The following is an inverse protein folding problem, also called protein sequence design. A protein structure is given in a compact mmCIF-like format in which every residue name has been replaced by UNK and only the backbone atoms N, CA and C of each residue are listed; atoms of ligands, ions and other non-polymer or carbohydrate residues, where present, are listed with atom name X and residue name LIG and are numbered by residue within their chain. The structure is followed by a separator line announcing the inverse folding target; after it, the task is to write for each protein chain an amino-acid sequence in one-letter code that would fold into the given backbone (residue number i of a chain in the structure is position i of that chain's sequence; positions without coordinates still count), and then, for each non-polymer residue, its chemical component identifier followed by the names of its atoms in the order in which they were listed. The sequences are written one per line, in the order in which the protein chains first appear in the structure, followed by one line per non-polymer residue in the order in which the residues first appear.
data_IF_563203180172
#
_entry.id   IF_563203180172
#
_cell.length_a   1.000
_cell.length_b   1.000
_cell.length_c   1.000
_cell.angle_alpha   90.00
_cell.angle_beta   90.00
_cell.angle_gamma   90.00
#
_symmetry.space_group_name_H-M   'P 1'
#
loop_
_entity.id
_entity.type
_entity.pdbx_description
1 polymer ?
#
# COMPACT_ATOMS: atom_id res chain seq x y z
N UNK A 1 7.12 -4.95 2.29
CA UNK A 1 6.26 -5.05 1.07
C UNK A 1 5.77 -3.43 0.52
N UNK A 2 5.62 -3.45 -0.79
CA UNK A 2 5.10 -2.13 -1.31
C UNK A 2 4.47 -2.30 -2.51
N UNK A 3 3.11 -1.08 -2.56
CA UNK A 3 2.77 -1.28 -3.64
C UNK A 3 3.16 -0.66 -4.73
N UNK A 4 2.93 -1.03 -6.01
CA UNK A 4 2.80 -0.66 -7.42
C UNK A 4 1.78 -0.26 -7.88
N UNK A 5 1.74 1.14 -8.77
CA UNK A 5 0.10 1.40 -8.93
C UNK A 5 0.95 1.97 -10.57
N UNK A 6 0.24 0.96 -11.55
CA UNK A 6 0.08 1.15 -13.28
C UNK A 6 -0.87 2.15 -13.74
N UNK A 7 -0.80 3.02 -14.40
CA UNK A 7 -1.89 3.33 -15.18
C UNK A 7 -1.60 3.81 -16.67
N UNK A 8 -2.56 3.20 -17.44
CA UNK A 8 -2.46 2.50 -18.57
C UNK A 8 -2.79 3.84 -19.50
N UNK A 9 -2.49 3.91 -20.60
CA UNK A 9 -3.20 4.92 -22.24
C UNK A 9 -4.61 5.17 -22.07
N UNK A 10 -5.21 4.27 -21.14
CA UNK A 10 -6.61 4.11 -21.31
C UNK A 10 -7.21 4.73 -19.68
N UNK A 11 -6.08 5.07 -19.12
CA UNK A 11 -6.55 5.96 -17.89
C UNK A 11 -7.07 4.60 -16.70
N UNK A 12 -6.74 3.58 -17.09
CA UNK A 12 -7.28 2.31 -16.54
C UNK A 12 -5.85 2.32 -15.61
N UNK A 13 -6.34 1.91 -13.87
CA UNK A 13 -5.40 1.67 -12.61
C UNK A 13 -5.38 0.40 -12.40
N UNK A 14 -4.06 0.00 -12.54
CA UNK A 14 -3.43 -1.56 -12.00
C UNK A 14 -3.01 -1.69 -10.40
N UNK A 15 -3.46 -2.07 -9.63
CA UNK A 15 -2.84 -2.09 -8.25
C UNK A 15 -2.18 -3.41 -8.48
N UNK A 16 -0.66 -3.53 -8.35
CA UNK A 16 0.17 -5.01 -7.46
C UNK A 16 0.90 -4.85 -6.36
N UNK A 17 1.22 -5.55 -5.89
CA UNK A 17 1.93 -5.64 -5.02
C UNK A 17 3.51 -6.40 -5.30
N UNK A 18 4.49 -5.90 -4.76
CA UNK A 18 6.31 -6.43 -4.90
C UNK A 18 6.12 -6.47 -3.59
N UNK A 19 6.92 -8.07 -3.60
CA UNK A 19 7.68 -8.61 -2.45
C UNK A 19 8.48 -9.18 -2.80
N UNK A 20 9.88 -8.79 -2.31
CA UNK A 20 11.28 -9.39 -2.50
C UNK A 20 11.16 -8.99 -4.03
N UNK A 21 11.40 -8.13 -4.60
CA UNK A 21 11.41 -7.56 -5.95
C UNK A 21 10.56 -8.33 -6.57
N UNK A 22 9.19 -9.19 -6.77
CA UNK A 22 8.92 -9.81 -7.45
C UNK A 22 7.19 -9.16 -7.27
N UNK A 23 6.78 -8.97 -8.90
CA UNK A 23 5.70 -8.25 -8.68
C UNK A 23 4.47 -9.37 -8.92
N UNK A 24 3.58 -9.46 -8.23
CA UNK A 24 2.25 -10.59 -7.97
C UNK A 24 0.89 -9.81 -8.31
N UNK A 25 -0.63 -10.09 -8.16
CA UNK A 25 -1.93 -9.89 -8.49
C UNK A 25 -1.89 -9.59 -6.84
N UNK A 26 -2.46 -7.80 -6.46
CA UNK A 26 -2.07 -7.21 -5.08
C UNK A 26 -4.10 -8.20 -4.57
N UNK A 27 -3.90 -8.81 -3.23
CA UNK A 27 -4.74 -9.42 -2.69
C UNK A 27 -5.02 -9.07 -1.56
N UNK A 28 -5.80 -8.78 -1.23
CA UNK A 28 -6.59 -7.69 0.34
C UNK A 28 -6.43 -8.65 1.34
N UNK A 29 -6.36 -10.02 1.23
CA UNK A 29 -6.57 -10.62 2.48
C UNK A 29 -4.80 -10.79 2.54
N UNK A 30 -3.86 -11.23 1.77
CA UNK A 30 -2.74 -11.24 1.98
C UNK A 30 -2.05 -10.35 2.19
N UNK A 31 -2.28 -8.81 1.65
CA UNK A 31 -2.38 -7.61 2.70
C UNK A 31 -2.51 -6.93 4.13
N UNK A 32 -3.49 -7.53 4.59
CA UNK A 32 -4.04 -7.68 5.96
C UNK A 32 -3.02 -8.04 7.11
N UNK A 33 -2.77 -9.42 6.66
CA UNK A 33 -1.53 -10.31 7.51
C UNK A 33 -0.49 -9.44 7.55
N UNK A 34 0.02 -9.10 6.08
CA UNK A 34 1.54 -8.17 6.44
C UNK A 34 1.43 -7.23 7.21
N UNK A 35 0.28 -6.22 7.28
CA UNK A 35 -0.17 -5.31 8.12
C UNK A 35 0.11 -5.64 9.23
N UNK A 36 -0.30 -6.77 9.45
CA UNK A 36 -0.56 -7.39 11.17
C UNK A 36 0.86 -7.74 11.50
N UNK A 37 1.58 -8.24 10.76
CA UNK A 37 2.88 -9.09 11.07
C UNK A 37 4.07 -7.95 10.76
N UNK A 38 4.01 -7.37 10.00
CA UNK A 38 5.53 -6.46 9.28
C UNK A 38 4.76 -4.86 9.76
N UNK A 39 3.78 -4.15 10.68
CA UNK A 39 3.26 -3.44 10.78
C UNK A 39 3.28 -2.16 9.79
N UNK A 40 3.78 -2.19 8.93
CA UNK A 40 3.94 -1.42 7.79
C UNK A 40 3.80 -1.39 6.50
N UNK A 41 3.83 -0.67 5.62
CA UNK A 41 4.05 -0.82 4.13
C UNK A 41 5.23 -0.03 3.75
N UNK A 42 6.40 -0.33 2.66
CA UNK A 42 6.87 0.31 2.37
C UNK A 42 5.93 1.40 1.41
N UNK A 43 7.10 2.81 0.99
CA UNK A 43 6.50 3.81 0.15
C UNK A 43 5.85 3.00 -1.05
N UNK A 44 5.13 3.50 -2.08
CA UNK A 44 4.41 3.18 -2.91
C UNK A 44 5.23 3.15 -4.57
N UNK A 45 5.22 2.65 -5.21
CA UNK A 45 6.27 2.74 -6.44
C UNK A 45 4.54 3.22 -7.65
N UNK A 46 5.02 4.36 -8.01
CA UNK A 46 3.71 4.80 -9.56
C UNK A 46 4.48 5.09 -10.40
N UNK A 47 4.18 4.15 -11.79
CA UNK A 47 4.08 4.26 -12.62
C UNK A 47 3.64 4.16 -14.31
N UNK A 48 3.83 4.71 -14.90
CA UNK A 48 3.23 5.94 -15.85
C UNK A 48 2.72 7.07 -15.87
N UNK A 49 1.52 7.62 -16.61
CA UNK A 49 1.10 9.40 -16.77
C UNK A 49 0.79 9.31 -15.61
N UNK A 50 0.71 9.43 -14.49
CA UNK A 50 0.06 10.05 -13.00
C UNK A 50 0.11 11.40 -13.03
N UNK A 51 -0.58 12.36 -12.39
CA UNK A 51 -0.20 13.42 -12.29
C UNK A 51 0.31 13.91 -11.11
N UNK A 52 1.08 14.74 -10.38
CA UNK A 52 1.43 15.06 -9.37
C UNK A 52 0.18 15.13 -8.55
N UNK A 53 -0.66 15.38 -8.54
CA UNK A 53 -2.24 15.39 -7.31
C UNK A 53 -2.36 13.84 -7.38
N UNK A 54 -2.69 13.07 -8.88
CA UNK A 54 -3.08 11.59 -8.49
C UNK A 54 -1.52 10.67 -7.49
N UNK A 55 -0.26 10.98 -8.28
CA UNK A 55 0.56 10.70 -6.81
C UNK A 55 0.60 11.37 -5.74
N UNK A 56 0.24 12.21 -5.17
CA UNK A 56 0.51 12.64 -4.38
C UNK A 56 -1.04 12.16 -3.09
N UNK A 57 -2.03 11.66 -3.90
CA UNK A 57 -2.92 11.10 -3.39
C UNK A 57 -2.83 9.45 -3.21
N UNK A 58 -2.15 9.16 -3.81
CA UNK A 58 -1.15 7.67 -3.92
C UNK A 58 -0.95 7.67 -2.91
N UNK A 59 0.33 8.55 -1.91
CA UNK A 59 1.26 8.69 -1.48
C UNK A 59 0.51 8.82 -0.03
N UNK A 60 -0.20 9.47 0.22
CA UNK A 60 -1.34 10.12 1.40
C UNK A 60 -2.01 8.67 1.57
N UNK A 61 -2.90 7.77 0.59
CA UNK A 61 -3.43 6.87 1.30
C UNK A 61 -2.34 5.67 1.76
N UNK A 62 -0.95 5.29 1.23
CA UNK A 62 -0.47 4.83 2.00
C UNK A 62 0.12 5.16 3.58
N UNK A 63 0.55 6.44 3.52
CA UNK A 63 0.39 6.91 4.57
C UNK A 63 -0.57 6.71 5.69
N UNK A 64 -1.79 7.18 5.54
CA UNK A 64 -2.77 6.73 6.32
C UNK A 64 -3.00 5.55 6.74
N UNK A 65 -3.14 4.41 5.54
CA UNK A 65 -3.05 2.99 6.05
C UNK A 65 -1.91 2.43 7.36
N UNK A 66 -0.56 3.15 6.98
CA UNK A 66 0.17 2.48 8.03
C UNK A 66 0.32 3.33 8.97
N UNK A 67 -0.42 4.58 8.83
CA UNK A 67 -1.08 5.24 10.48
C UNK A 67 -2.28 4.30 10.77
N UNK A 68 -3.09 4.02 10.59
CA UNK A 68 -4.08 3.13 11.54
C UNK A 68 -3.63 2.03 11.49
N UNK A 69 -2.88 1.67 11.08
CA UNK A 69 -1.98 0.32 11.19
C UNK A 69 -1.29 0.22 12.47
N UNK A 70 -0.79 1.56 12.69
CA UNK A 70 -0.03 1.26 13.71
C UNK A 70 -1.19 1.95 15.25
N UNK A 71 -2.00 2.47 15.00
CA UNK A 71 -3.09 2.68 15.87
C UNK A 71 -3.76 1.35 16.30
N UNK A 72 -3.70 0.50 15.74
CA UNK A 72 -4.57 -0.57 15.97
C UNK A 72 -4.02 -1.62 16.50
N UNK A 73 -2.55 -1.61 15.84
CA UNK A 73 -1.68 -2.79 16.73
C UNK A 73 -1.25 -2.05 18.51
N UNK A 74 -1.07 -0.92 18.68
CA UNK A 74 -1.00 -0.06 19.80
C UNK A 74 -2.27 -0.50 20.77
N UNK A 75 -3.49 -0.24 20.17
CA UNK A 75 -4.62 -0.64 20.94
C UNK A 75 -4.91 -1.89 21.37
N UNK A 76 -4.64 -3.22 20.35
CA UNK A 76 -4.41 -4.35 20.43
C UNK A 76 -3.44 -4.33 22.09
N UNK A 77 -2.04 -4.16 22.04
CA UNK A 77 -0.94 -4.48 22.50
C UNK A 77 -1.03 -4.11 23.99
N UNK A 78 -2.05 -3.02 23.96
CA UNK A 78 -2.59 -2.36 25.78
C UNK A 78 -3.68 -2.53 25.87
N UNK A 79 -4.29 -3.87 25.97
CA UNK A 79 -5.76 -4.75 26.33
C UNK A 79 -5.41 -5.82 27.12
N UNK A 80 -4.19 -5.72 28.10
CA UNK A 80 -3.52 -6.54 28.89
C UNK A 80 -4.16 -5.87 30.28
#
# INVERSE_FOLDING_TARGET
MKLVFRKNDQEEITVLQSVDGNERTFIYAERIKVLLEDGELEAPVVEGDFTEEESRSIKNMVHEINKVTEETLKASAGSD
#
